data_IF_239173418448
#
_entry.id   IF_239173418448
#
_cell.length_a   1.000
_cell.length_b   1.000
_cell.length_c   1.000
_cell.angle_alpha   90.00
_cell.angle_beta   90.00
_cell.angle_gamma   90.00
#
_symmetry.space_group_name_H-M   'P 1'
#
loop_
_entity.id
_entity.type
_entity.pdbx_description
1 polymer ?
#
# COMPACT_ATOMS: atom_id res chain seq x y z
N UNK A 1 -12.16 -1.35 8.96
CA UNK A 1 -13.29 -0.51 9.27
C UNK A 1 -13.45 0.05 7.68
N UNK A 2 -14.05 0.92 7.29
CA UNK A 2 -14.32 1.82 5.94
C UNK A 2 -14.47 3.15 5.94
N UNK A 3 -14.60 3.07 7.24
CA UNK A 3 -14.87 4.75 8.08
C UNK A 3 -13.27 4.77 8.04
N UNK A 4 -13.37 6.30 7.86
CA UNK A 4 -11.54 6.95 7.97
C UNK A 4 -11.57 7.14 9.88
N UNK A 5 -10.17 6.05 10.00
CA UNK A 5 -9.51 6.39 11.37
C UNK A 5 -9.14 7.54 11.98
N UNK A 6 -9.62 8.63 12.45
CA UNK A 6 -9.30 10.38 12.65
C UNK A 6 -7.85 9.82 13.39
N UNK A 7 -7.75 9.09 14.10
CA UNK A 7 -6.53 9.37 14.96
C UNK A 7 -4.87 9.24 14.42
N UNK A 8 -5.47 8.40 13.05
CA UNK A 8 -4.11 7.94 12.57
C UNK A 8 -3.98 8.55 11.03
N UNK A 9 -2.55 9.18 10.80
CA UNK A 9 -2.57 9.26 9.46
C UNK A 9 -1.08 8.75 9.11
N UNK A 10 -1.33 8.63 7.71
CA UNK A 10 -0.35 7.97 6.75
C UNK A 10 0.43 9.18 5.71
N UNK A 11 1.77 9.11 5.89
CA UNK A 11 2.66 9.75 4.98
C UNK A 11 3.35 8.96 3.87
N UNK A 12 3.29 9.27 2.65
CA UNK A 12 4.29 8.22 2.12
C UNK A 12 4.83 9.24 0.77
N UNK A 13 6.67 9.41 0.69
CA UNK A 13 7.17 10.16 0.40
C UNK A 13 8.32 9.04 -0.34
N UNK A 14 8.22 10.06 -1.72
CA UNK A 14 9.39 9.34 -2.53
C UNK A 14 10.91 9.87 -2.63
N UNK A 15 11.85 9.72 -2.78
CA UNK A 15 12.97 10.76 -2.58
C UNK A 15 14.19 10.51 -3.76
N UNK A 16 15.09 11.08 -4.17
CA UNK A 16 16.36 11.11 -4.84
C UNK A 16 16.81 10.23 -4.24
N UNK A 17 17.27 10.70 -3.18
CA UNK A 17 18.23 10.37 -2.34
C UNK A 17 17.81 10.21 -0.63
N UNK A 18 18.92 9.35 -0.02
CA UNK A 18 18.85 8.98 1.63
C UNK A 18 18.81 10.10 2.50
N UNK A 19 20.10 11.42 1.30
CA UNK A 19 20.47 12.62 2.07
C UNK A 19 18.62 13.52 2.16
N UNK A 20 18.10 13.32 1.42
CA UNK A 20 16.64 13.95 1.14
C UNK A 20 15.76 13.98 1.97
N UNK A 21 15.69 12.62 1.78
CA UNK A 21 14.88 12.04 3.44
C UNK A 21 15.33 12.39 4.68
N UNK A 22 16.42 12.36 4.96
CA UNK A 22 17.73 12.73 6.06
C UNK A 22 17.18 14.04 6.20
N UNK A 23 17.15 14.58 5.62
CA UNK A 23 17.27 16.41 5.18
C UNK A 23 15.78 16.57 6.14
N UNK A 24 14.73 16.02 5.43
CA UNK A 24 13.19 16.17 5.63
C UNK A 24 13.08 15.79 6.85
N UNK A 25 13.08 15.00 7.62
CA UNK A 25 12.99 14.16 8.77
C UNK A 25 13.74 15.31 9.57
N UNK A 26 14.23 15.39 9.69
CA UNK A 26 14.95 16.29 10.51
C UNK A 26 15.34 17.92 10.54
N UNK A 27 14.38 18.35 9.51
CA UNK A 27 14.70 19.69 9.34
C UNK A 27 12.90 20.74 8.77
N UNK A 28 12.91 19.78 7.84
CA UNK A 28 11.17 19.74 7.61
C UNK A 28 10.20 20.34 8.28
N UNK A 29 9.40 21.82 7.98
CA UNK A 29 8.87 22.00 9.61
C UNK A 29 7.43 21.51 9.63
N UNK A 30 7.12 20.93 8.57
CA UNK A 30 5.87 20.50 7.80
C UNK A 30 5.73 18.55 9.21
N UNK A 31 7.09 18.18 9.17
CA UNK A 31 7.16 17.03 9.62
C UNK A 31 7.49 17.24 10.94
N UNK A 32 8.32 18.01 11.13
CA UNK A 32 8.20 18.29 13.05
C UNK A 32 6.75 19.06 13.68
N UNK A 33 6.47 19.46 12.57
CA UNK A 33 5.30 19.88 13.41
C UNK A 33 4.26 18.54 13.71
N UNK A 34 4.44 17.76 12.76
CA UNK A 34 3.73 16.46 12.54
C UNK A 34 4.29 15.58 14.36
N UNK A 35 5.38 15.46 14.19
CA UNK A 35 6.11 14.94 15.42
C UNK A 35 5.75 15.09 16.52
N UNK A 36 5.35 16.62 16.87
CA UNK A 36 4.74 17.27 17.92
C UNK A 36 3.44 17.13 18.12
N UNK A 37 2.86 16.22 17.35
CA UNK A 37 1.12 15.95 17.84
C UNK A 37 0.68 14.55 17.74
N UNK A 38 1.83 13.65 17.28
CA UNK A 38 1.67 12.25 17.18
C UNK A 38 2.33 11.90 18.68
N UNK A 39 1.51 10.72 19.05
CA UNK A 39 2.01 10.27 20.57
C UNK A 39 3.30 9.32 19.72
N UNK A 40 2.55 8.46 19.05
CA UNK A 40 3.50 7.43 18.42
C UNK A 40 3.88 7.42 16.89
N UNK A 41 4.75 7.30 16.19
CA UNK A 41 5.34 7.40 15.01
C UNK A 41 6.41 6.22 14.48
N UNK A 42 5.65 5.90 13.08
CA UNK A 42 6.33 4.72 12.60
C UNK A 42 6.87 5.04 11.49
N UNK A 43 8.06 4.51 11.01
CA UNK A 43 8.35 4.99 9.69
C UNK A 43 9.26 3.67 9.36
N UNK A 44 8.76 3.89 7.82
CA UNK A 44 9.41 2.52 7.17
C UNK A 44 10.06 2.83 5.65
N UNK A 45 11.06 2.48 5.99
CA UNK A 45 11.87 2.90 4.37
C UNK A 45 11.54 1.44 3.83
N UNK A 46 10.79 2.10 2.38
CA UNK A 46 10.68 1.03 1.17
C UNK A 46 11.51 1.48 -0.09
N UNK A 47 12.10 0.28 -0.30
CA UNK A 47 12.91 0.09 -1.85
C UNK A 47 11.69 -0.54 -2.67
N UNK A 48 11.56 -0.40 -4.01
CA UNK A 48 10.62 -0.69 -4.48
C UNK A 48 11.61 -2.05 -5.29
N UNK A 49 11.17 -3.44 -5.36
CA UNK A 49 11.76 -4.27 -6.43
C UNK A 49 11.06 -4.75 -7.57
N UNK A 50 9.33 -4.30 -7.56
CA UNK A 50 8.70 -4.41 -8.46
C UNK A 50 7.38 -3.44 -8.72
N UNK A 51 7.32 -3.12 -10.08
CA UNK A 51 6.30 -2.22 -9.51
C UNK A 51 5.13 -2.42 -11.47
N UNK A 52 4.07 -1.51 -11.26
CA UNK A 52 3.26 -1.91 -13.08
C UNK A 52 2.28 -0.83 -12.58
N UNK A 53 1.92 -0.54 -13.81
CA UNK A 53 0.35 0.20 -13.64
C UNK A 53 0.70 1.99 -13.17
N UNK A 54 -0.40 2.84 -13.04
CA UNK A 54 0.11 4.17 -13.15
C UNK A 54 -0.60 4.57 -11.65
N UNK A 55 -0.46 6.10 -11.01
CA UNK A 55 -0.44 6.69 -10.32
C UNK A 55 -0.93 7.97 -10.96
N UNK A 56 -1.98 8.48 -11.18
CA UNK A 56 -2.66 9.72 -11.75
C UNK A 56 -1.24 9.91 -13.69
N UNK A 57 -1.60 9.04 -14.10
CA UNK A 57 -0.72 8.88 -15.36
C UNK A 57 0.74 8.90 -15.17
N UNK A 58 1.51 8.54 -14.09
CA UNK A 58 2.70 8.38 -13.72
C UNK A 58 2.68 7.02 -13.07
N UNK A 59 3.87 6.78 -13.02
CA UNK A 59 4.82 5.97 -12.72
C UNK A 59 5.77 6.32 -11.40
N UNK A 60 5.16 6.31 -10.31
CA UNK A 60 5.92 6.95 -8.87
C UNK A 60 7.05 5.86 -8.52
N UNK A 61 7.33 4.91 -8.91
CA UNK A 61 7.94 3.85 -8.35
C UNK A 61 8.87 3.39 -9.19
N UNK A 62 9.97 3.12 -9.08
CA UNK A 62 10.77 2.38 -10.37
C UNK A 62 11.45 1.55 -9.61
N UNK A 63 11.41 0.20 -10.16
CA UNK A 63 11.72 -0.83 -9.48
C UNK A 63 13.98 -0.97 -9.28
N UNK A 64 14.39 -1.10 -8.16
CA UNK A 64 15.71 -1.29 -7.83
C UNK A 64 16.22 -3.10 -8.49
N UNK A 65 16.16 -3.39 -9.83
CA UNK A 65 16.84 -4.47 -9.98
C UNK A 65 18.06 -4.65 -9.30
N UNK A 66 18.39 -4.13 -8.49
CA UNK A 66 20.19 -4.64 -8.14
C UNK A 66 19.61 -4.49 -6.51
N UNK A 67 18.83 -4.80 -6.09
CA UNK A 67 17.96 -4.96 -4.60
C UNK A 67 18.34 -6.89 -4.46
N UNK A 68 19.03 -7.70 -3.70
CA UNK A 68 18.42 -8.82 -3.35
C UNK A 68 17.15 -8.64 -2.13
N UNK A 69 16.91 -9.61 -2.40
CA UNK A 69 15.86 -9.87 -1.73
C UNK A 69 16.08 -11.50 -0.54
N UNK A 70 16.48 -11.28 0.39
CA UNK A 70 15.98 -12.53 1.64
C UNK A 70 14.87 -12.76 1.74
N UNK A 71 14.88 -13.99 1.89
CA UNK A 71 14.09 -14.87 2.41
C UNK A 71 12.86 -14.21 3.34
N UNK A 72 13.81 -13.92 4.46
CA UNK A 72 13.39 -13.13 5.59
C UNK A 72 12.99 -11.72 5.94
N UNK A 73 13.11 -11.21 5.15
CA UNK A 73 12.84 -9.80 4.55
C UNK A 73 11.43 -9.41 4.32
N UNK A 74 10.83 -8.36 5.53
CA UNK A 74 9.49 -7.57 5.19
C UNK A 74 9.51 -6.99 3.56
N UNK A 75 8.29 -7.78 3.21
CA UNK A 75 7.76 -6.98 2.06
C UNK A 75 6.58 -6.29 2.26
N UNK A 76 6.76 -5.29 1.89
CA UNK A 76 5.30 -4.13 1.41
C UNK A 76 4.83 -4.20 0.61
N UNK A 77 3.47 -4.20 0.08
CA UNK A 77 3.05 -4.00 -0.87
C UNK A 77 2.14 -2.35 -0.81
N UNK A 78 2.18 -1.88 -2.08
CA UNK A 78 0.88 -0.65 -1.98
C UNK A 78 0.17 -1.02 -3.48
N UNK A 79 -0.99 -1.26 -3.13
CA UNK A 79 -2.41 -1.31 -4.22
C UNK A 79 -3.19 0.34 -4.89
N UNK A 80 -2.84 0.37 -5.27
CA UNK A 80 -4.00 1.85 -5.80
C UNK A 80 -4.95 1.33 -7.04
N UNK A 81 -6.32 1.80 -6.84
CA UNK A 81 -6.90 2.04 -7.86
C UNK A 81 -7.98 2.74 -7.88
N UNK A 82 -7.98 3.62 -9.12
CA UNK A 82 -9.33 4.68 -8.92
C UNK A 82 -10.61 3.89 -9.97
N UNK A 83 -11.69 4.19 -9.20
CA UNK A 83 -12.99 3.24 -9.57
C UNK A 83 -13.74 4.07 -11.02
N UNK A 84 -13.99 3.32 -11.61
CA UNK A 84 -14.86 4.31 -12.24
C UNK A 84 -16.24 4.77 -11.54
N UNK A 85 -16.71 5.82 -11.62
CA UNK A 85 -17.65 6.25 -10.88
C UNK A 85 -19.07 5.63 -11.00
N UNK A 86 -19.39 5.23 -12.43
CA UNK A 86 -20.38 4.39 -12.70
C UNK A 86 -20.63 3.12 -12.26
N UNK A 87 -19.47 2.38 -11.77
CA UNK A 87 -19.14 1.04 -11.10
C UNK A 87 -19.06 1.22 -9.76
N UNK A 88 -19.08 2.59 -9.02
CA UNK A 88 -18.67 2.30 -7.59
C UNK A 88 -19.82 1.38 -6.46
N UNK A 89 -21.11 1.80 -7.04
CA UNK A 89 -21.88 0.99 -6.16
C UNK A 89 -22.12 -0.26 -6.40
N UNK A 90 -21.70 -1.17 -7.59
CA UNK A 90 -21.48 -2.37 -7.72
C UNK A 90 -20.29 -3.38 -7.18
N UNK A 91 -19.14 -2.19 -7.40
CA UNK A 91 -17.65 -2.30 -6.74
C UNK A 91 -17.79 -2.65 -4.88
N UNK A 92 -18.38 -1.89 -4.35
CA UNK A 92 -18.44 -1.65 -3.02
C UNK A 92 -19.53 -2.81 -2.74
N UNK A 93 -20.02 -3.29 -3.47
CA UNK A 93 -20.79 -4.31 -2.93
C UNK A 93 -19.99 -5.95 -2.59
N UNK A 94 -18.96 -6.03 -3.34
CA UNK A 94 -17.92 -6.99 -3.38
C UNK A 94 -16.67 -6.83 -2.43
N UNK A 95 -16.04 -5.76 -1.85
CA UNK A 95 -15.49 -5.27 -1.15
C UNK A 95 -15.36 -5.90 0.22
N UNK A 96 -16.38 -5.92 0.97
CA UNK A 96 -16.39 -6.35 2.22
C UNK A 96 -15.83 -7.78 2.35
N UNK A 97 -16.15 -8.85 1.17
CA UNK A 97 -15.97 -10.01 0.84
C UNK A 97 -14.29 -10.42 0.82
N UNK A 98 -13.75 -9.17 0.25
CA UNK A 98 -12.05 -9.77 0.27
C UNK A 98 -11.34 -8.97 1.24
N UNK A 99 -11.76 -8.42 2.58
CA UNK A 99 -11.34 -7.85 3.66
C UNK A 99 -11.02 -9.07 4.47
N UNK A 100 -11.98 -9.88 4.36
CA UNK A 100 -12.08 -11.03 5.44
C UNK A 100 -11.17 -11.84 5.17
N UNK A 101 -10.67 -12.55 3.40
CA UNK A 101 -9.26 -12.76 3.74
C UNK A 101 -8.17 -12.26 4.15
N UNK A 102 -7.59 -11.16 4.20
CA UNK A 102 -6.62 -10.59 4.77
C UNK A 102 -6.44 -10.68 6.23
N UNK A 103 -7.34 -10.63 6.98
CA UNK A 103 -7.52 -10.34 8.23
C UNK A 103 -7.20 -12.23 9.15
N UNK A 104 -7.21 -13.17 8.07
CA UNK A 104 -7.06 -14.34 8.65
C UNK A 104 -5.77 -14.99 8.44
N UNK A 105 -4.85 -14.18 7.75
CA UNK A 105 -3.27 -14.74 6.96
C UNK A 105 -2.68 -14.29 8.47
N UNK A 106 -2.21 -15.22 8.21
CA UNK A 106 -1.15 -14.98 9.78
C UNK A 106 0.39 -14.29 9.23
N UNK A 107 0.79 -14.48 8.27
CA UNK A 107 2.11 -13.83 7.51
C UNK A 107 1.52 -12.24 7.16
N UNK A 108 0.39 -11.61 7.54
CA UNK A 108 -0.04 -10.47 7.56
C UNK A 108 0.45 -9.52 8.86
N UNK A 109 1.20 -8.68 8.91
CA UNK A 109 1.78 -7.82 9.75
C UNK A 109 0.51 -6.82 10.08
N UNK A 110 0.63 -6.12 9.07
CA UNK A 110 0.14 -4.82 9.25
C UNK A 110 -0.83 -4.23 7.77
N UNK A 111 -1.98 -4.11 7.62
CA UNK A 111 -2.55 -3.22 6.87
C UNK A 111 -3.26 -1.87 7.02
N UNK A 112 -3.54 -0.80 6.24
CA UNK A 112 -3.99 0.04 6.11
C UNK A 112 -4.46 0.73 4.41
N UNK A 113 -5.93 0.98 4.88
CA UNK A 113 -6.33 1.73 4.23
C UNK A 113 -6.17 3.24 3.61
N UNK A 114 -5.88 3.62 2.52
CA UNK A 114 -5.18 4.77 2.29
C UNK A 114 -6.28 5.54 1.40
N UNK A 115 -6.89 6.68 1.11
CA UNK A 115 -7.82 7.43 0.60
C UNK A 115 -7.73 9.01 0.30
N UNK A 116 -6.79 9.52 -0.87
CA UNK A 116 -7.30 11.04 -1.45
C UNK A 116 -8.77 11.08 -0.99
N UNK A 117 -9.37 11.13 -2.37
CA UNK A 117 -10.71 10.67 -2.46
C UNK A 117 -11.74 9.50 -1.54
N UNK A 118 -12.66 9.74 -0.72
CA UNK A 118 -13.17 8.53 -0.06
C UNK A 118 -14.05 7.97 -1.66
N UNK A 119 -13.90 6.50 -1.48
CA UNK A 119 -14.98 5.86 -2.21
C UNK A 119 -14.14 5.39 -3.94
N UNK A 120 -13.69 6.42 -4.17
CA UNK A 120 -13.56 6.88 -5.84
C UNK A 120 -11.60 6.36 -5.34
N UNK A 121 -10.82 7.02 -5.23
CA UNK A 121 -9.66 6.81 -5.28
C UNK A 121 -9.00 5.71 -3.64
N UNK A 122 -8.37 4.65 -3.46
CA UNK A 122 -8.41 3.83 -2.68
C UNK A 122 -6.82 3.30 -3.11
N UNK A 123 -6.14 3.42 -2.07
CA UNK A 123 -4.87 2.77 -1.59
C UNK A 123 -4.64 1.92 -0.32
N UNK A 124 -4.02 0.66 -0.89
CA UNK A 124 -3.89 -0.20 0.47
C UNK A 124 -2.13 -0.20 0.42
N UNK A 125 -1.79 0.15 2.02
CA UNK A 125 -0.42 -0.39 1.91
C UNK A 125 -0.94 -1.88 3.00
N UNK A 126 0.09 -2.79 2.54
CA UNK A 126 0.30 -3.74 3.35
C UNK A 126 1.30 -4.61 3.70
N UNK A 127 1.95 -4.81 4.83
CA UNK A 127 3.27 -5.13 5.40
C UNK A 127 2.90 -6.97 5.75
N UNK A 128 3.70 -7.53 5.06
CA UNK A 128 3.98 -9.20 5.20
C UNK A 128 5.39 -9.39 5.96
N UNK A 129 5.29 -10.22 6.53
CA UNK A 129 6.32 -11.12 7.05
C UNK A 129 7.45 -11.29 6.33
N UNK A 130 7.39 -12.12 5.32
CA UNK A 130 8.16 -12.06 4.49
C UNK A 130 7.60 -12.20 2.72
N UNK A 131 8.43 -12.27 1.82
CA UNK A 131 7.51 -12.70 0.48
C UNK A 131 6.86 -13.68 0.51
N UNK A 132 7.03 -15.10 0.92
CA UNK A 132 6.30 -16.11 0.83
C UNK A 132 4.86 -16.06 1.41
N UNK A 133 4.47 -15.41 2.44
CA UNK A 133 3.21 -14.80 2.67
C UNK A 133 2.81 -14.14 2.16
N UNK A 134 3.08 -13.18 1.33
CA UNK A 134 2.32 -12.36 0.53
C UNK A 134 1.68 -13.16 -0.61
N UNK A 135 3.06 -14.07 -0.96
CA UNK A 135 2.55 -15.09 -2.74
C UNK A 135 1.66 -16.41 -2.25
N UNK A 136 1.53 -16.72 -0.79
CA UNK A 136 0.86 -17.61 -0.41
C UNK A 136 -1.08 -17.16 -0.28
N UNK A 137 -0.70 -16.03 0.00
CA UNK A 137 -2.41 -15.11 -0.02
C UNK A 137 -2.64 -14.59 -1.64
N UNK A 138 -1.46 -14.17 -2.13
CA UNK A 138 -1.90 -13.47 -3.78
C UNK A 138 -2.74 -15.26 -4.68
N UNK A 139 -1.72 -16.42 -4.50
CA UNK A 139 -2.53 -17.29 -5.10
C UNK A 139 -3.12 -18.32 -4.03
N UNK A 140 -2.97 -18.47 -3.03
CA UNK A 140 -4.23 -18.80 -2.58
C UNK A 140 -5.43 -18.99 -2.14
N UNK A 141 -5.37 -17.59 -2.11
CA UNK A 141 -6.54 -16.65 -1.20
C UNK A 141 -8.13 -16.92 -2.65
N UNK A 142 -9.27 -17.57 -2.40
CA UNK A 142 -10.15 -17.92 -3.63
C UNK A 142 -10.86 -16.83 -4.22
N UNK A 143 -10.93 -16.39 -2.63
CA UNK A 143 -11.61 -14.75 -2.85
C UNK A 143 -10.78 -13.26 -3.21
N UNK A 144 -9.52 -13.44 -3.19
CA UNK A 144 -8.76 -12.73 -3.70
C UNK A 144 -8.77 -12.70 -5.39
N UNK A 145 -8.42 -14.19 -5.65
CA UNK A 145 -8.74 -14.26 -6.83
C UNK A 145 -9.90 -14.24 -7.69
N UNK A 146 -10.88 -14.78 -7.15
CA UNK A 146 -12.59 -13.97 -7.43
C UNK A 146 -12.79 -12.54 -7.83
N UNK A 147 -11.86 -11.77 -6.59
CA UNK A 147 -12.18 -10.19 -6.60
C UNK A 147 -11.27 -9.72 -7.91
N UNK A 148 -9.91 -10.43 -7.78
CA UNK A 148 -9.22 -10.29 -9.82
C UNK A 148 -9.96 -10.34 -10.48
N UNK A 149 -10.42 -11.79 -10.95
CA UNK A 149 -11.17 -12.26 -12.10
C UNK A 149 -12.50 -11.17 -12.26
N UNK A 150 -13.25 -11.27 -10.97
CA UNK A 150 -13.98 -9.57 -11.77
C UNK A 150 -13.75 -8.11 -12.01
N UNK A 151 -12.64 -7.63 -11.21
CA UNK A 151 -12.45 -6.60 -11.83
C UNK A 151 -12.03 -6.80 -13.17
N UNK A 152 -11.44 -7.69 -13.89
CA UNK A 152 -10.97 -7.84 -15.35
C UNK A 152 -12.50 -7.92 -15.89
N UNK A 153 -13.10 -8.78 -15.66
CA UNK A 153 -14.93 -9.03 -16.51
C UNK A 153 -15.15 -7.83 -15.83
N UNK A 154 -15.28 -7.08 -15.17
CA UNK A 154 -16.34 -5.49 -15.52
C UNK A 154 -15.53 -4.25 -15.46
N UNK A 155 -13.88 -4.50 -15.69
CA UNK A 155 -13.49 -3.24 -15.65
C UNK A 155 -14.05 -2.47 -15.25
N UNK A 156 -13.44 -2.24 -13.58
CA UNK A 156 -14.00 -1.73 -12.47
C UNK A 156 -13.42 -0.28 -12.61
N UNK A 157 -12.00 -0.24 -12.91
CA UNK A 157 -10.85 0.85 -12.69
C UNK A 157 -10.71 1.45 -14.14
N UNK A 158 -10.46 2.64 -13.95
CA UNK A 158 -9.84 3.55 -14.96
C UNK A 158 -8.64 3.52 -15.03
N UNK A 159 -7.81 3.08 -13.73
CA UNK A 159 -6.30 3.36 -13.51
C UNK A 159 -6.29 2.53 -12.29
N UNK A 160 -4.96 1.47 -12.11
CA UNK A 160 -4.64 0.79 -11.52
C UNK A 160 -2.95 0.69 -11.40
N UNK A 161 -2.54 0.44 -10.24
CA UNK A 161 -1.00 0.77 -9.85
C UNK A 161 -0.62 -0.51 -8.53
N UNK A 162 0.22 -1.18 -9.01
CA UNK A 162 0.85 -2.53 -7.79
C UNK A 162 2.52 -2.02 -7.87
N UNK A 163 2.54 -1.98 -6.54
CA UNK A 163 4.62 -1.74 -5.82
C UNK A 163 4.49 -2.71 -5.00
N UNK A 164 5.72 -3.65 -5.04
CA UNK A 164 6.10 -3.84 -4.09
C UNK A 164 7.37 -3.68 -3.28
N UNK A 165 7.58 -3.68 -2.24
CA UNK A 165 9.02 -3.19 -1.61
C UNK A 165 9.70 -4.01 -0.47
N UNK A 166 11.01 -3.86 -0.26
CA UNK A 166 11.34 -4.77 0.79
C UNK A 166 11.54 -3.58 1.54
N UNK A 167 10.92 -3.90 2.86
CA UNK A 167 10.43 -3.05 3.81
C UNK A 167 11.72 -2.72 5.27
N UNK A 168 12.00 -1.50 5.13
CA UNK A 168 13.05 -1.65 6.69
C UNK A 168 12.56 -0.49 8.05
N UNK A 169 12.13 -0.52 9.08
CA UNK A 169 11.51 -0.01 10.38
C UNK A 169 12.54 0.69 10.44
N UNK A 170 12.63 1.91 10.37
CA UNK A 170 13.73 3.06 10.93
C UNK A 170 12.92 3.55 12.34
N UNK A 171 14.08 3.10 13.02
CA UNK A 171 13.43 3.56 14.90
C UNK A 171 13.68 4.47 14.30
N UNK A 172 12.96 5.41 15.47
CA UNK A 172 12.99 7.01 15.20
C UNK A 172 13.31 7.33 16.57
#
# INVERSE_FOLDING_TARGET
SILPDWGEYSFLANWESEEQAKDFFEHHPFYLSYKERCSEIVTYQLTCIKSHGTWDGKTPFVADKDTEVSPDDNVGVITRASIKWMKMIRFWRYVPKSHQDLNGNSGLLFTKGIGDIPLVEMATFSLWENQESLMNFAYRGEHHKKAIALTKKHNWYSEEMFARFVVKELVS
#
